data_IF_532392195049
#
_entry.id   IF_532392195049
#
_cell.length_a   1.000
_cell.length_b   1.000
_cell.length_c   1.000
_cell.angle_alpha   90.00
_cell.angle_beta   90.00
_cell.angle_gamma   90.00
#
_symmetry.space_group_name_H-M   'P 1'
#
loop_
_entity.id
_entity.type
_entity.pdbx_description
1 polymer ?
#
# COMPACT_ATOMS: atom_id res chain seq x y z
N UNK A 1 27.90 28.10 21.74
CA UNK A 1 28.21 27.23 20.55
C UNK A 1 26.16 27.24 20.12
N UNK A 2 25.87 27.38 18.99
CA UNK A 2 24.83 26.51 18.70
C UNK A 2 24.98 25.47 18.71
N UNK A 3 23.65 24.06 18.94
CA UNK A 3 23.51 23.25 18.98
C UNK A 3 23.89 22.54 17.44
N UNK A 4 24.50 21.28 17.51
CA UNK A 4 24.78 20.88 16.48
C UNK A 4 24.01 20.80 15.25
N UNK A 5 23.73 20.74 14.05
CA UNK A 5 22.92 20.85 12.79
C UNK A 5 22.25 19.56 13.01
N UNK A 6 23.06 18.23 12.75
CA UNK A 6 23.15 16.90 12.98
C UNK A 6 22.20 16.35 14.14
N UNK A 7 22.21 17.05 15.34
CA UNK A 7 21.31 16.97 16.60
C UNK A 7 19.97 18.08 16.47
N UNK A 8 20.18 18.90 16.00
CA UNK A 8 18.97 19.78 15.76
C UNK A 8 18.07 18.88 14.69
N UNK A 9 18.55 18.37 13.65
CA UNK A 9 17.46 17.68 12.48
C UNK A 9 17.58 16.07 13.32
N UNK A 10 17.67 15.14 13.74
CA UNK A 10 17.94 14.11 14.69
C UNK A 10 16.09 14.43 15.40
N UNK A 11 16.59 15.65 16.42
CA UNK A 11 15.79 15.77 17.68
C UNK A 11 13.81 16.39 16.58
N UNK A 12 14.26 17.41 15.67
CA UNK A 12 13.06 17.62 14.66
C UNK A 12 12.81 16.23 13.89
N UNK A 13 13.32 14.79 14.19
CA UNK A 13 13.21 14.28 12.77
C UNK A 13 12.93 14.23 11.44
N UNK A 14 14.27 15.42 11.10
CA UNK A 14 13.95 15.68 9.41
C UNK A 14 15.63 15.00 8.81
N UNK A 15 15.01 14.74 7.88
CA UNK A 15 16.29 14.79 6.70
C UNK A 15 17.41 15.87 6.55
N UNK A 16 18.26 15.89 6.59
CA UNK A 16 19.35 17.43 5.59
C UNK A 16 18.37 17.17 4.45
N UNK A 17 18.62 18.98 4.44
CA UNK A 17 17.89 19.41 3.14
C UNK A 17 18.31 18.67 1.36
N UNK A 18 19.48 18.57 1.65
CA UNK A 18 20.20 18.08 0.17
C UNK A 18 19.64 16.63 -0.02
N UNK A 19 19.59 15.83 1.28
CA UNK A 19 18.77 14.44 0.90
C UNK A 19 17.30 14.53 0.85
N UNK A 20 16.66 15.51 1.78
CA UNK A 20 15.38 15.89 1.03
C UNK A 20 15.04 16.07 -0.61
N UNK A 21 15.76 17.18 -0.96
CA UNK A 21 15.78 17.64 -2.44
C UNK A 21 15.98 15.99 -3.12
N UNK A 22 16.79 15.61 -3.04
CA UNK A 22 17.46 14.10 -3.83
C UNK A 22 16.17 13.19 -3.42
N UNK A 23 15.15 13.28 -2.31
CA UNK A 23 14.33 11.84 -1.86
C UNK A 23 13.57 12.46 -2.70
N UNK A 24 13.01 13.56 -3.11
CA UNK A 24 11.60 14.38 -3.80
C UNK A 24 11.89 14.31 -5.04
N UNK A 25 13.05 14.56 -5.87
CA UNK A 25 13.70 14.43 -7.06
C UNK A 25 13.24 12.87 -7.71
N UNK A 26 13.93 12.26 -7.15
CA UNK A 26 13.62 10.78 -7.49
C UNK A 26 12.06 10.10 -7.42
N UNK A 27 11.37 10.79 -6.20
CA UNK A 27 10.09 10.49 -6.80
C UNK A 27 9.41 11.15 -7.31
N UNK A 28 9.51 12.40 -8.08
CA UNK A 28 9.37 12.76 -9.32
C UNK A 28 9.76 12.40 -10.77
N UNK A 29 10.96 12.10 -10.76
CA UNK A 29 11.77 10.92 -11.51
C UNK A 29 10.56 9.62 -11.84
N UNK A 30 10.13 8.77 -10.90
CA UNK A 30 9.63 7.38 -11.37
C UNK A 30 8.13 8.10 -11.33
N UNK A 31 7.48 8.77 -10.90
CA UNK A 31 5.83 9.52 -11.34
C UNK A 31 6.25 9.29 -12.73
N UNK A 32 7.23 9.82 -13.18
CA UNK A 32 7.60 10.47 -14.85
C UNK A 32 7.81 9.49 -15.88
N UNK A 33 8.53 8.55 -15.47
CA UNK A 33 8.58 7.13 -15.68
C UNK A 33 9.74 7.53 -16.28
N UNK A 34 10.64 8.27 -16.31
CA UNK A 34 12.67 8.46 -16.36
C UNK A 34 13.14 7.13 -15.90
N UNK A 35 14.24 6.41 -16.43
CA UNK A 35 14.83 5.36 -15.77
C UNK A 35 15.89 5.88 -14.97
N UNK A 36 15.98 6.96 -14.58
CA UNK A 36 17.03 7.64 -13.60
C UNK A 36 16.64 7.18 -12.16
N UNK A 37 17.00 5.97 -11.64
CA UNK A 37 17.07 5.67 -9.99
C UNK A 37 15.88 4.72 -10.00
N UNK A 38 16.71 3.34 -10.53
CA UNK A 38 16.83 2.17 -9.92
C UNK A 38 15.73 1.78 -8.58
N UNK A 39 14.60 2.03 -8.06
CA UNK A 39 13.56 1.65 -7.15
C UNK A 39 13.38 0.57 -7.52
N UNK A 40 13.65 -0.42 -8.94
CA UNK A 40 12.91 -1.21 -9.35
C UNK A 40 13.56 -1.72 -10.23
N UNK A 41 14.75 -1.70 -10.90
CA UNK A 41 15.24 -1.76 -12.64
C UNK A 41 14.53 -2.62 -13.49
N UNK A 42 13.59 -3.61 -13.17
CA UNK A 42 13.16 -4.61 -13.65
C UNK A 42 11.57 -4.45 -13.89
N UNK A 43 11.16 -3.68 -13.06
CA UNK A 43 9.81 -3.59 -12.88
C UNK A 43 8.62 -1.94 -13.15
N UNK A 44 7.50 -2.08 -13.46
CA UNK A 44 7.20 -0.90 -13.81
C UNK A 44 6.28 -0.23 -12.64
N UNK A 45 5.93 0.90 -12.38
CA UNK A 45 5.04 1.57 -11.65
C UNK A 45 3.62 1.14 -11.99
N UNK A 46 2.66 0.82 -11.39
CA UNK A 46 1.49 1.54 -11.55
C UNK A 46 0.63 2.64 -11.77
N UNK A 47 0.73 2.74 -13.04
CA UNK A 47 0.38 3.75 -13.56
C UNK A 47 -0.93 4.22 -13.75
N UNK A 48 -1.48 5.90 -13.15
CA UNK A 48 -2.75 6.03 -13.33
C UNK A 48 -2.93 6.34 -15.18
N UNK A 49 -4.23 5.48 -15.24
CA UNK A 49 -4.77 5.99 -17.05
C UNK A 49 -4.55 7.10 -17.41
N UNK A 50 -3.89 7.03 -18.61
CA UNK A 50 -3.82 9.24 -19.04
C UNK A 50 -5.56 9.51 -19.28
N UNK A 51 -5.32 10.75 -19.02
CA UNK A 51 -7.19 11.24 -18.67
C UNK A 51 -7.12 11.51 -20.64
N UNK A 52 -6.47 10.90 -21.76
CA UNK A 52 -7.10 11.24 -22.99
C UNK A 52 -7.54 9.79 -23.16
N UNK A 53 -7.48 8.90 -22.45
CA UNK A 53 -7.82 7.20 -22.71
C UNK A 53 -9.05 6.85 -21.78
N UNK A 54 -9.52 8.33 -21.02
CA UNK A 54 -10.60 7.93 -19.87
C UNK A 54 -11.96 8.13 -21.27
N UNK A 55 -13.06 7.23 -21.21
CA UNK A 55 -14.15 7.18 -21.66
C UNK A 55 -14.97 8.65 -21.78
N UNK A 56 -15.57 8.97 -22.38
CA UNK A 56 -16.32 10.05 -22.45
C UNK A 56 -17.89 9.77 -21.13
N UNK A 57 -18.21 11.13 -20.38
CA UNK A 57 -18.99 10.50 -19.31
C UNK A 57 -19.83 10.07 -19.84
N UNK A 58 -21.11 10.68 -20.66
CA UNK A 58 -21.93 9.98 -21.58
C UNK A 58 -22.03 8.17 -21.79
N UNK A 59 -20.71 8.01 -21.76
CA UNK A 59 -20.06 6.44 -21.93
C UNK A 59 -20.11 5.59 -20.59
N UNK A 60 -19.86 5.87 -19.86
CA UNK A 60 -19.38 5.83 -18.28
C UNK A 60 -21.06 4.58 -17.97
N UNK A 61 -20.24 3.33 -18.00
CA UNK A 61 -21.33 2.60 -17.45
C UNK A 61 -22.17 3.28 -15.90
N UNK A 62 -23.31 3.36 -15.95
CA UNK A 62 -23.78 3.45 -14.26
C UNK A 62 -23.49 1.73 -13.73
N UNK A 63 -22.75 1.94 -12.73
CA UNK A 63 -22.20 0.53 -12.23
C UNK A 63 -23.19 0.80 -10.42
N UNK A 64 -23.53 0.17 -9.90
CA UNK A 64 -23.82 -0.17 -8.90
C UNK A 64 -23.29 -1.55 -8.11
N UNK A 65 -23.16 -1.31 -6.56
CA UNK A 65 -23.00 -2.76 -6.14
C UNK A 65 -24.16 -2.87 -5.16
N UNK A 66 -24.46 -4.10 -4.39
CA UNK A 66 -25.55 -4.27 -3.60
C UNK A 66 -24.36 -4.94 -1.89
N UNK A 67 -24.98 -5.06 -0.99
CA UNK A 67 -24.23 -5.45 -0.06
C UNK A 67 -25.11 -6.41 0.18
N UNK A 68 -24.57 -7.74 0.45
CA UNK A 68 -25.13 -9.01 1.01
C UNK A 68 -24.29 -9.13 1.88
N UNK A 69 -24.81 -9.25 3.91
CA UNK A 69 -24.19 -9.76 4.41
C UNK A 69 -24.09 -11.32 4.47
N UNK A 70 -24.80 -12.11 4.43
CA UNK A 70 -25.41 -13.35 3.82
C UNK A 70 -26.22 -13.91 3.02
N UNK A 71 -25.48 -14.69 2.29
CA UNK A 71 -26.38 -15.55 1.10
C UNK A 71 -27.34 -16.46 1.73
N UNK A 72 -27.74 -16.00 2.39
CA UNK A 72 -29.51 -16.33 3.64
C UNK A 72 -30.53 -17.04 1.93
N UNK A 73 -31.46 -17.96 1.92
CA UNK A 73 -32.84 -18.00 0.97
C UNK A 73 -33.19 -17.10 1.10
N UNK A 74 -33.71 -15.86 1.31
CA UNK A 74 -34.39 -15.32 1.74
C UNK A 74 -33.71 -13.49 0.99
N UNK A 75 -32.65 -13.44 1.08
CA UNK A 75 -31.60 -12.69 0.60
C UNK A 75 -31.57 -12.97 -1.23
N UNK A 76 -31.37 -13.97 -1.32
CA UNK A 76 -31.52 -14.68 -2.85
C UNK A 76 -32.53 -14.60 -3.09
N UNK A 77 -33.56 -14.89 -2.89
CA UNK A 77 -35.44 -14.65 -3.08
C UNK A 77 -35.35 -12.92 -3.17
N UNK A 78 -35.07 -12.42 -2.41
CA UNK A 78 -35.46 -10.70 -2.54
C UNK A 78 -34.40 -10.47 -3.68
N UNK A 79 -33.26 -10.44 -3.47
CA UNK A 79 -32.24 -9.73 -4.95
C UNK A 79 -32.56 -10.78 -6.02
N UNK A 80 -33.32 -11.91 -6.06
CA UNK A 80 -33.31 -12.88 -7.68
C UNK A 80 -31.45 -13.17 -8.11
N UNK A 81 -31.18 -13.60 -7.36
CA UNK A 81 -29.82 -14.20 -7.30
C UNK A 81 -29.71 -15.19 -8.05
N UNK A 82 -29.64 -15.35 -9.61
CA UNK A 82 -30.15 -16.64 -10.03
C UNK A 82 -28.82 -16.72 -11.44
N UNK A 83 -28.40 -17.82 -11.56
CA UNK A 83 -27.28 -17.78 -12.37
C UNK A 83 -25.68 -17.94 -12.10
N UNK A 84 -24.69 -18.07 -12.40
CA UNK A 84 -23.29 -18.37 -12.19
C UNK A 84 -22.92 -17.29 -11.08
N UNK A 85 -22.49 -17.77 -10.14
CA UNK A 85 -21.75 -16.91 -9.07
C UNK A 85 -20.02 -16.97 -9.36
N UNK A 86 -19.75 -15.70 -9.32
CA UNK A 86 -18.08 -15.71 -9.31
C UNK A 86 -17.74 -15.08 -7.67
N UNK A 87 -16.95 -15.72 -7.02
CA UNK A 87 -16.33 -15.14 -5.70
C UNK A 87 -14.78 -14.69 -5.98
N UNK A 88 -14.44 -13.57 -5.61
CA UNK A 88 -12.54 -13.12 -5.83
C UNK A 88 -12.40 -12.75 -4.20
N UNK A 89 -10.97 -13.24 -4.32
CA UNK A 89 -10.51 -12.55 -3.01
C UNK A 89 -8.96 -12.32 -3.31
N UNK A 90 -8.22 -11.17 -2.77
CA UNK A 90 -7.18 -10.78 -3.05
C UNK A 90 -5.90 -11.13 -1.52
N UNK A 91 -5.14 -11.88 -1.31
CA UNK A 91 -4.62 -12.32 -0.38
C UNK A 91 -2.72 -11.46 -0.26
N UNK A 92 -2.25 -11.18 0.89
CA UNK A 92 -1.13 -11.12 0.83
C UNK A 92 -0.73 -11.73 2.61
N UNK A 93 0.15 -12.69 2.87
CA UNK A 93 0.34 -13.88 3.68
C UNK A 93 1.98 -13.80 3.57
N UNK A 94 2.79 -13.72 4.70
CA UNK A 94 4.26 -13.81 4.81
C UNK A 94 5.01 -12.93 3.83
N UNK A 95 4.65 -11.63 3.30
CA UNK A 95 4.85 -10.94 2.41
C UNK A 95 4.90 -11.45 0.99
N UNK A 96 4.31 -12.63 0.80
CA UNK A 96 4.00 -12.95 -0.69
C UNK A 96 2.47 -12.23 -1.04
N UNK A 97 2.22 -12.12 -2.14
CA UNK A 97 0.92 -11.82 -2.85
C UNK A 97 -0.08 -12.80 -3.56
N UNK A 98 -1.39 -13.17 -3.32
CA UNK A 98 -1.95 -13.61 -4.36
C UNK A 98 -3.29 -13.66 -4.56
N UNK A 99 -3.77 -13.91 -5.72
CA UNK A 99 -5.66 -13.60 -5.85
C UNK A 99 -5.85 -14.81 -6.49
N UNK A 100 -7.40 -14.82 -6.35
CA UNK A 100 -7.69 -15.89 -6.68
C UNK A 100 -9.62 -15.86 -7.21
N UNK A 101 -10.24 -16.32 -8.03
CA UNK A 101 -11.82 -16.55 -8.37
C UNK A 101 -12.23 -17.82 -8.39
N UNK A 102 -13.52 -18.18 -8.30
CA UNK A 102 -14.12 -19.35 -7.93
C UNK A 102 -15.52 -18.98 -8.45
N UNK A 103 -16.22 -20.20 -9.46
CA UNK A 103 -16.94 -19.93 -10.06
C UNK A 103 -17.72 -20.71 -10.01
N UNK A 104 -19.43 -20.69 -9.54
CA UNK A 104 -19.96 -21.58 -8.72
C UNK A 104 -21.06 -21.88 -9.78
N UNK A 105 -21.99 -22.59 -9.62
CA UNK A 105 -23.58 -23.34 -10.42
C UNK A 105 -24.14 -24.40 -9.49
N UNK A 106 -25.39 -23.86 -9.40
CA UNK A 106 -26.11 -25.07 -8.33
C UNK A 106 -25.33 -25.50 -7.14
N UNK A 107 -24.81 -24.32 -6.30
CA UNK A 107 -23.66 -24.51 -5.51
C UNK A 107 -22.94 -25.47 -5.25
N UNK A 108 -22.54 -26.20 -6.63
CA UNK A 108 -21.16 -26.30 -6.43
C UNK A 108 -19.85 -25.60 -7.59
N UNK A 109 -18.70 -26.11 -6.97
CA UNK A 109 -17.16 -25.12 -7.45
C UNK A 109 -17.45 -25.67 -9.10
N UNK A 110 -17.61 -25.29 -9.75
CA UNK A 110 -17.51 -25.58 -11.85
C UNK A 110 -15.97 -25.38 -12.30
N UNK A 111 -15.43 -24.20 -11.67
CA UNK A 111 -14.34 -23.88 -11.99
C UNK A 111 -13.61 -22.99 -11.10
N UNK A 112 -12.13 -22.91 -10.88
CA UNK A 112 -11.18 -21.80 -10.15
C UNK A 112 -10.08 -21.54 -10.78
N UNK A 113 -9.81 -20.09 -10.70
CA UNK A 113 -8.33 -19.70 -11.45
C UNK A 113 -7.30 -18.93 -9.68
N UNK A 114 -6.36 -19.02 -10.04
CA UNK A 114 -5.22 -18.82 -8.95
C UNK A 114 -4.45 -17.99 -9.72
N UNK A 115 -3.89 -16.57 -9.30
CA UNK A 115 -3.04 -15.62 -9.57
C UNK A 115 -1.60 -15.80 -8.93
N UNK A 116 -0.37 -15.62 -8.86
CA UNK A 116 0.67 -14.68 -7.93
C UNK A 116 0.77 -13.53 -8.94
N UNK A 117 1.25 -12.66 -7.51
CA UNK A 117 1.33 -11.11 -7.68
C UNK A 117 2.72 -11.17 -7.26
N UNK A 118 3.75 -10.16 -7.56
CA UNK A 118 5.16 -9.55 -6.52
C UNK A 118 4.84 -9.51 -5.72
N UNK A 119 5.81 -9.31 -4.71
CA UNK A 119 6.03 -9.60 -3.44
C UNK A 119 5.32 -7.73 -3.14
N UNK A 120 5.84 -6.90 -3.27
CA UNK A 120 5.49 -5.37 -3.59
C UNK A 120 4.18 -4.86 -3.61
N UNK A 121 3.23 -6.07 -4.04
CA UNK A 121 1.88 -5.66 -4.20
C UNK A 121 0.98 -5.50 -3.09
N UNK A 122 0.41 -4.46 -3.01
CA UNK A 122 -0.63 -4.57 -2.17
C UNK A 122 -1.82 -5.48 -1.83
N UNK A 123 -2.16 -5.49 -0.44
CA UNK A 123 -3.49 -6.41 -0.90
C UNK A 123 -5.02 -5.66 -1.69
N UNK A 124 -4.92 -4.63 -1.61
CA UNK A 124 -5.88 -3.96 -2.77
C UNK A 124 -5.63 -4.12 -4.37
N UNK A 125 -4.27 -4.39 -4.39
CA UNK A 125 -3.88 -4.32 -5.90
C UNK A 125 -4.45 -6.05 -6.04
N UNK A 126 -4.14 -7.00 -5.10
CA UNK A 126 -4.98 -8.67 -5.46
C UNK A 126 -6.14 -8.60 -5.38
N UNK A 127 -6.65 -7.91 -4.42
CA UNK A 127 -8.35 -7.64 -4.52
C UNK A 127 -8.79 -6.70 -5.90
N UNK A 128 -8.42 -6.01 -6.34
CA UNK A 128 -8.27 -5.38 -7.80
C UNK A 128 -8.31 -6.29 -8.98
N UNK A 129 -7.21 -6.84 -8.57
CA UNK A 129 -6.60 -7.66 -9.75
C UNK A 129 -7.63 -8.90 -10.15
N UNK A 130 -8.14 -9.44 -8.95
CA UNK A 130 -8.97 -10.57 -8.84
C UNK A 130 -10.29 -10.34 -9.99
N UNK A 131 -10.73 -9.21 -9.02
CA UNK A 131 -11.83 -8.62 -9.88
C UNK A 131 -12.29 -8.34 -10.84
N UNK A 132 -10.86 -7.92 -11.78
CA UNK A 132 -10.64 -7.29 -12.72
C UNK A 132 -10.85 -9.12 -13.90
N UNK A 133 -9.90 -10.00 -13.19
CA UNK A 133 -10.07 -11.09 -13.40
C UNK A 133 -11.09 -11.79 -14.11
N UNK A 134 -12.20 -11.67 -12.74
CA UNK A 134 -13.49 -12.17 -12.59
C UNK A 134 -14.73 -11.58 -13.92
N UNK A 135 -14.61 -10.46 -14.24
CA UNK A 135 -15.31 -9.69 -15.19
C UNK A 135 -14.37 -10.03 -16.89
N UNK A 136 -12.82 -10.20 -16.44
CA UNK A 136 -12.64 -10.62 -17.65
C UNK A 136 -13.14 -12.39 -18.35
N UNK A 137 -13.22 -12.99 -16.89
CA UNK A 137 -13.64 -14.53 -17.12
C UNK A 137 -15.39 -14.18 -17.63
N UNK A 138 -16.15 -13.40 -17.30
CA UNK A 138 -17.50 -13.38 -17.54
C UNK A 138 -17.62 -12.94 -18.78
N UNK A 139 -16.59 -11.79 -19.71
CA UNK A 139 -16.58 -11.54 -21.10
C UNK A 139 -16.10 -12.51 -21.90
N UNK A 140 -14.99 -13.01 -21.63
CA UNK A 140 -15.12 -14.28 -22.37
C UNK A 140 -15.92 -15.94 -22.46
N UNK A 141 -17.00 -15.57 -21.37
CA UNK A 141 -17.95 -16.36 -21.56
C UNK A 141 -19.33 -16.12 -21.96
N UNK A 142 -20.50 -16.77 -21.74
CA UNK A 142 -21.46 -16.36 -22.84
C UNK A 142 -22.77 -16.56 -22.07
N UNK A 143 -22.79 -16.65 -20.18
CA UNK A 143 -23.85 -16.52 -19.68
C UNK A 143 -24.49 -15.30 -19.81
N UNK A 144 -25.71 -15.52 -19.55
CA UNK A 144 -26.34 -13.67 -19.77
C UNK A 144 -26.15 -12.70 -19.00
N UNK A 145 -26.61 -13.41 -17.81
CA UNK A 145 -26.41 -12.75 -16.05
C UNK A 145 -25.32 -13.61 -15.65
N UNK A 146 -24.23 -12.82 -14.94
CA UNK A 146 -22.89 -13.56 -13.97
C UNK A 146 -23.15 -12.61 -12.38
N UNK A 147 -23.26 -13.33 -11.65
CA UNK A 147 -23.34 -12.30 -9.87
C UNK A 147 -21.76 -12.42 -9.77
N UNK A 148 -21.36 -11.33 -9.45
CA UNK A 148 -19.90 -11.53 -9.04
C UNK A 148 -19.99 -10.79 -7.25
N UNK A 149 -19.06 -11.08 -6.88
CA UNK A 149 -18.71 -11.43 -5.24
C UNK A 149 -17.62 -11.17 -4.92
N UNK A 150 -17.77 -9.95 -3.92
CA UNK A 150 -16.06 -9.53 -3.27
C UNK A 150 -15.86 -9.16 -1.94
N UNK A 151 -15.28 -9.51 -1.05
CA UNK A 151 -15.16 -8.97 0.22
C UNK A 151 -14.91 -7.68 0.28
N UNK A 152 -13.77 -6.82 -0.73
CA UNK A 152 -13.31 -6.07 -1.21
C UNK A 152 -14.13 -4.87 -1.19
N UNK A 153 -15.01 -4.20 -0.33
CA UNK A 153 -15.40 -2.66 -0.65
C UNK A 153 -14.71 -1.78 -1.00
N UNK A 154 -13.75 -1.97 -0.99
CA UNK A 154 -12.59 -0.68 -1.36
C UNK A 154 -12.39 -0.86 -3.18
N UNK A 155 -12.34 -2.09 -3.43
CA UNK A 155 -12.30 -2.42 -4.45
C UNK A 155 -13.51 -2.80 -5.30
N UNK A 156 -14.88 -2.85 -5.04
CA UNK A 156 -16.12 -2.76 -5.60
C UNK A 156 -16.17 -1.19 -5.54
N UNK A 157 -16.18 -0.07 -4.86
CA UNK A 157 -16.32 1.37 -4.73
C UNK A 157 -15.25 2.27 -5.84
N UNK A 158 -13.71 1.26 -5.77
CA UNK A 158 -13.30 1.84 -7.27
C UNK A 158 -13.94 1.59 -8.78
N UNK A 159 -14.45 0.56 -8.69
CA UNK A 159 -15.05 -0.20 -10.02
C UNK A 159 -16.10 0.58 -10.58
N UNK A 160 -16.91 0.80 -9.33
CA UNK A 160 -18.20 1.54 -9.41
C UNK A 160 -17.83 2.88 -9.06
N UNK A 161 -16.87 3.89 -8.81
CA UNK A 161 -17.17 5.30 -8.98
C UNK A 161 -17.08 5.72 -10.06
N UNK A 162 -17.76 7.22 -10.53
CA UNK A 162 -17.91 7.68 -11.41
C UNK A 162 -16.52 7.98 -12.31
N UNK A 163 -15.29 8.09 -11.82
CA UNK A 163 -14.31 8.54 -12.64
C UNK A 163 -13.37 7.49 -11.76
N UNK A 164 -12.82 6.48 -12.78
CA UNK A 164 -11.38 6.03 -11.99
C UNK A 164 -10.23 5.91 -12.49
N UNK A 165 -8.90 6.71 -12.21
CA UNK A 165 -7.78 6.25 -12.82
C UNK A 165 -7.07 4.95 -12.56
N UNK A 166 -7.65 4.23 -11.65
CA UNK A 166 -7.14 2.69 -11.62
C UNK A 166 -7.00 2.02 -12.74
N UNK A 167 -6.09 1.11 -13.25
CA UNK A 167 -5.77 1.11 -14.56
C UNK A 167 -6.19 -0.31 -14.52
N UNK A 168 -6.31 -1.69 -13.62
CA UNK A 168 -7.26 -2.19 -13.00
C UNK A 168 -8.34 -2.06 -13.28
N UNK A 169 -9.35 -1.06 -12.58
CA UNK A 169 -10.76 -1.21 -12.85
C UNK A 169 -11.19 -0.54 -14.21
N UNK A 170 -10.24 0.39 -14.43
CA UNK A 170 -10.58 1.35 -16.23
C UNK A 170 -11.02 0.46 -17.44
N UNK A 171 -10.02 -0.69 -17.12
CA UNK A 171 -10.24 -1.96 -18.18
C UNK A 171 -11.36 -2.97 -17.67
N UNK A 172 -11.11 -3.22 -16.32
CA UNK A 172 -12.67 -4.07 -15.53
C UNK A 172 -13.48 -3.11 -16.09
N UNK A 173 -14.04 -1.80 -16.40
CA UNK A 173 -15.20 -1.16 -16.81
C UNK A 173 -15.56 -1.28 -18.35
N UNK A 174 -13.93 -1.42 -19.20
CA UNK A 174 -14.33 -1.26 -20.78
C UNK A 174 -14.65 -2.84 -21.00
N UNK A 175 -14.37 -4.27 -20.20
CA UNK A 175 -15.05 -5.28 -20.30
C UNK A 175 -16.68 -5.77 -19.93
N UNK A 176 -16.77 -4.42 -18.58
CA UNK A 176 -18.03 -4.48 -18.31
C UNK A 176 -19.17 -3.77 -19.46
N UNK A 177 -18.48 -2.84 -20.64
CA UNK A 177 -19.24 -1.65 -21.46
C UNK A 177 -19.50 -2.93 -22.37
N UNK A 178 -18.47 -3.92 -22.83
CA UNK A 178 -18.38 -4.49 -23.88
C UNK A 178 -19.53 -6.10 -23.71
N UNK A 179 -19.68 -6.19 -22.51
CA UNK A 179 -20.79 -7.56 -22.14
C UNK A 179 -22.22 -6.72 -22.18
N UNK A 180 -22.22 -5.43 -21.82
CA UNK A 180 -23.48 -4.92 -22.00
C UNK A 180 -24.23 -4.45 -23.39
N UNK A 181 -22.75 -4.07 -23.99
CA UNK A 181 -23.36 -3.82 -25.89
C UNK A 181 -23.73 -5.04 -26.01
N UNK A 182 -23.15 -6.07 -25.81
CA UNK A 182 -23.82 -7.69 -25.95
C UNK A 182 -25.04 -8.00 -25.50
N UNK A 183 -25.68 -7.11 -24.79
CA UNK A 183 -27.11 -7.64 -24.53
C UNK A 183 -26.66 -8.53 -23.08
N UNK A 184 -25.73 -8.46 -22.34
CA UNK A 184 -25.29 -9.54 -20.98
C UNK A 184 -25.25 -8.51 -19.97
N UNK A 185 -25.47 -9.34 -18.89
CA UNK A 185 -25.36 -8.54 -17.44
C UNK A 185 -24.57 -8.99 -16.47
N UNK A 186 -23.96 -8.06 -15.71
CA UNK A 186 -23.07 -8.09 -14.81
C UNK A 186 -23.17 -7.68 -13.62
N UNK A 187 -23.91 -8.26 -12.84
CA UNK A 187 -24.44 -7.84 -10.87
C UNK A 187 -22.69 -8.08 -9.99
N UNK A 188 -22.65 -6.87 -9.01
CA UNK A 188 -21.90 -6.88 -8.38
C UNK A 188 -22.48 -6.95 -6.60
N UNK A 189 -21.35 -7.57 -6.27
CA UNK A 189 -22.46 -7.91 -4.63
C UNK A 189 -20.99 -7.63 -3.82
N UNK A 190 -21.57 -6.78 -2.46
CA UNK A 190 -20.59 -7.33 -1.74
C UNK A 190 -20.65 -8.00 -0.36
N UNK A 191 -20.10 -8.45 -0.34
CA UNK A 191 -20.08 -9.58 0.57
C UNK A 191 -18.94 -9.31 2.15
N UNK A 192 -19.48 -10.18 3.52
CA UNK A 192 -18.77 -9.86 4.24
C UNK A 192 -17.51 -11.10 4.53
N UNK A 193 -16.24 -10.60 4.32
CA UNK A 193 -15.26 -11.38 4.40
C UNK A 193 -15.87 -12.76 6.39
N UNK A 194 -15.34 -13.85 6.19
CA UNK A 194 -15.11 -14.67 6.85
C UNK A 194 -16.54 -14.76 7.50
N UNK A 195 -17.49 -14.50 6.82
CA UNK A 195 -19.18 -15.22 7.59
C UNK A 195 -19.66 -16.30 6.61
N UNK A 196 -18.60 -17.40 6.41
CA UNK A 196 -19.63 -18.83 6.63
C UNK A 196 -19.41 -19.07 4.74
N UNK A 197 -19.79 -17.74 4.32
CA UNK A 197 -20.05 -17.85 2.09
C UNK A 197 -19.16 -19.12 1.88
N UNK A 198 -19.65 -20.19 1.36
CA UNK A 198 -18.51 -21.28 0.99
C UNK A 198 -17.56 -20.95 0.00
N UNK A 199 -18.87 -20.06 -1.59
CA UNK A 199 -17.75 -19.74 -2.34
C UNK A 199 -16.53 -18.59 -2.35
N UNK A 200 -16.57 -17.69 -1.47
CA UNK A 200 -15.80 -16.70 -0.94
C UNK A 200 -15.01 -17.15 0.46
N UNK A 201 -14.97 -17.97 1.25
CA UNK A 201 -14.07 -19.23 2.00
C UNK A 201 -13.25 -19.67 0.79
N UNK A 202 -14.13 -20.39 -0.08
CA UNK A 202 -13.19 -21.01 -0.91
C UNK A 202 -11.79 -20.23 -2.03
N UNK A 203 -12.53 -18.66 -2.12
CA UNK A 203 -11.68 -17.89 -2.95
C UNK A 203 -9.97 -17.35 -2.15
N UNK A 204 -10.62 -17.04 -0.79
CA UNK A 204 -9.49 -16.51 0.10
C UNK A 204 -8.49 -17.49 0.39
N UNK A 205 -9.07 -18.81 0.33
CA UNK A 205 -8.57 -20.70 0.66
C UNK A 205 -7.37 -20.35 -0.59
N UNK A 206 -8.02 -20.17 -1.75
CA UNK A 206 -7.02 -20.15 -3.14
C UNK A 206 -6.09 -18.88 -3.03
N UNK A 207 -6.62 -17.79 -2.75
CA UNK A 207 -5.50 -16.91 -3.05
C UNK A 207 -4.45 -16.73 -1.87
N UNK A 208 -4.65 -17.35 -1.07
CA UNK A 208 -3.90 -17.28 -0.01
C UNK A 208 -2.73 -18.48 -0.33
N UNK A 209 -3.16 -19.93 -0.81
CA UNK A 209 -2.69 -20.64 -1.60
C UNK A 209 -1.83 -20.14 -2.71
N UNK A 210 -2.03 -19.34 -3.29
CA UNK A 210 -1.55 -19.12 -4.41
C UNK A 210 -0.48 -18.06 -4.56
N UNK A 211 -0.62 -16.87 -3.22
CA UNK A 211 0.38 -16.55 -2.52
C UNK A 211 1.36 -17.01 -1.67
N UNK A 212 1.83 -18.58 -1.18
CA UNK A 212 2.50 -19.28 -0.53
C UNK A 212 3.44 -20.31 -1.15
N UNK A 213 2.42 -21.08 -2.30
CA UNK A 213 2.88 -22.38 -3.02
C UNK A 213 3.02 -21.96 -4.47
N UNK A 214 2.30 -21.41 -5.13
CA UNK A 214 2.94 -20.77 -6.49
C UNK A 214 3.78 -20.43 -6.94
N UNK A 215 4.67 -21.39 -7.80
CA UNK A 215 6.21 -20.96 -7.98
C UNK A 215 6.45 -20.20 -9.42
N UNK A 216 5.60 -19.86 -10.04
CA UNK A 216 5.54 -19.61 -11.40
C UNK A 216 5.90 -18.12 -11.38
N UNK A 217 5.60 -17.45 -12.73
CA UNK A 217 6.20 -16.04 -12.94
C UNK A 217 4.85 -15.49 -12.14
N UNK A 218 5.04 -14.29 -12.11
CA UNK A 218 3.87 -13.34 -11.43
C UNK A 218 2.94 -12.81 -12.79
N UNK A 219 1.87 -13.41 -12.26
CA UNK A 219 0.73 -12.75 -13.15
C UNK A 219 0.43 -11.25 -13.06
N UNK A 220 0.76 -10.46 -12.46
CA UNK A 220 0.68 -8.83 -11.71
C UNK A 220 2.02 -8.61 -11.36
N UNK A 221 2.84 -7.78 -12.00
CA UNK A 221 4.38 -7.44 -11.27
C UNK A 221 4.14 -5.69 -11.57
N UNK A 222 3.65 -5.18 -11.16
CA UNK A 222 3.58 -3.61 -11.52
C UNK A 222 3.42 -3.42 -9.73
N UNK A 223 4.56 -2.15 -9.55
CA UNK A 223 4.51 -1.83 -8.11
C UNK A 223 3.48 -0.70 -7.63
N UNK A 224 3.28 -0.33 -6.51
CA UNK A 224 2.25 0.63 -6.17
C UNK A 224 2.96 1.78 -5.80
N UNK A 225 3.16 3.38 -5.92
CA UNK A 225 3.61 4.27 -5.46
C UNK A 225 3.52 4.65 -4.31
N UNK A 226 3.03 3.67 -3.50
CA UNK A 226 3.18 3.35 -2.23
C UNK A 226 4.78 2.52 -1.75
N UNK A 227 5.36 1.81 -2.40
CA UNK A 227 6.04 0.75 -2.46
C UNK A 227 7.40 1.39 -2.72
N UNK A 228 7.04 2.18 -3.94
CA UNK A 228 7.81 3.93 -4.70
C UNK A 228 9.11 4.60 -3.05
N UNK A 229 7.49 4.94 -2.41
CA UNK A 229 7.88 6.07 -1.55
C UNK A 229 8.72 5.30 -0.66
N UNK A 230 8.39 3.93 -0.07
CA UNK A 230 9.06 3.52 0.98
C UNK A 230 10.04 3.21 0.48
N UNK A 231 10.77 2.20 -0.81
CA UNK A 231 12.17 2.20 -1.18
C UNK A 231 12.80 3.07 -0.76
N UNK A 232 12.74 4.49 -1.45
CA UNK A 232 13.06 5.95 -1.93
C UNK A 232 13.32 6.35 -0.52
N UNK A 233 12.36 6.20 0.52
CA UNK A 233 12.86 6.48 2.18
C UNK A 233 13.86 5.85 3.08
N UNK A 234 13.96 4.91 2.80
CA UNK A 234 14.73 3.81 3.04
C UNK A 234 16.48 3.97 2.49
N UNK A 235 16.59 3.90 1.51
CA UNK A 235 17.59 4.76 1.40
C UNK A 235 18.35 6.16 1.78
N UNK A 236 17.23 6.74 1.32
CA UNK A 236 17.30 8.40 2.05
C UNK A 236 17.49 8.66 3.52
N UNK A 237 17.03 7.51 4.18
CA UNK A 237 17.87 7.03 5.71
C UNK A 237 19.03 6.50 6.17
N UNK A 238 19.03 5.42 5.07
CA UNK A 238 20.31 4.89 4.84
C UNK A 238 21.66 6.29 4.81
N UNK A 239 21.26 6.96 3.45
CA UNK A 239 22.54 7.58 3.64
C UNK A 239 22.22 9.19 4.63
N UNK A 240 21.25 8.83 5.17
CA UNK A 240 21.39 10.17 6.83
C UNK A 240 21.83 9.57 7.71
N UNK A 241 21.50 8.13 7.66
CA UNK A 241 22.37 7.15 8.76
C UNK A 241 23.95 7.49 9.22
N UNK A 242 24.56 7.00 7.64
CA UNK A 242 26.20 6.98 6.90
C UNK A 242 26.74 8.51 7.58
N UNK A 243 25.54 9.56 7.16
CA UNK A 243 26.09 10.96 7.20
C UNK A 243 26.33 11.48 9.04
N UNK A 244 24.93 10.58 9.75
CA UNK A 244 25.06 11.15 10.93
C UNK A 244 26.33 10.43 11.83
N UNK A 245 26.77 8.81 11.46
CA UNK A 245 27.79 8.46 11.92
C UNK A 245 28.67 8.69 12.51
N UNK A 246 28.97 9.36 10.70
CA UNK A 246 30.62 9.69 10.00
C UNK A 246 31.22 10.96 10.79
N UNK A 247 30.12 12.27 10.63
CA UNK A 247 29.68 13.53 11.42
C UNK A 247 30.66 13.78 12.97
N UNK A 248 31.77 14.51 12.66
CA UNK A 248 32.29 14.75 14.09
C UNK A 248 31.28 15.42 14.94
N UNK A 249 30.00 15.73 14.93
CA UNK A 249 29.36 16.54 16.09
C UNK A 249 28.02 15.66 16.45
N UNK A 250 27.73 15.94 17.09
CA UNK A 250 26.47 15.32 18.23
C UNK A 250 26.88 14.42 18.75
N UNK A 251 27.68 14.61 19.50
CA UNK A 251 28.29 13.37 20.37
C UNK A 251 27.19 12.60 21.27
N UNK A 252 26.90 13.72 22.21
CA UNK A 252 26.17 13.59 22.83
C UNK A 252 24.54 12.57 22.95
N UNK A 253 23.90 13.00 21.63
CA UNK A 253 22.73 12.86 20.89
C UNK A 253 23.14 11.79 20.32
N UNK A 254 24.30 11.04 19.91
CA UNK A 254 24.13 9.85 19.36
C UNK A 254 24.46 9.02 20.61
N UNK A 255 24.67 9.34 21.41
CA UNK A 255 24.69 8.44 22.91
C UNK A 255 23.52 7.45 23.18
N UNK A 256 22.45 9.01 23.04
CA UNK A 256 20.80 8.67 22.99
C UNK A 256 20.36 7.98 21.72
N UNK A 257 20.83 8.22 20.95
CA UNK A 257 20.41 7.62 19.24
C UNK A 257 21.07 7.38 18.44
N UNK A 258 21.89 6.57 18.60
CA UNK A 258 22.88 6.06 17.34
C UNK A 258 22.44 5.66 16.06
N UNK A 259 20.91 5.54 15.86
CA UNK A 259 20.63 5.29 15.14
C UNK A 259 19.72 6.14 14.58
N UNK A 260 19.30 6.80 13.46
CA UNK A 260 18.51 7.69 13.27
C UNK A 260 17.03 7.35 12.63
N UNK A 261 16.62 6.14 12.52
CA UNK A 261 15.25 5.32 12.22
C UNK A 261 14.87 5.22 13.84
N UNK A 262 15.27 4.91 14.57
CA UNK A 262 15.68 4.54 16.12
C UNK A 262 15.14 5.52 16.77
N UNK A 263 15.97 6.50 16.41
CA UNK A 263 15.84 7.96 16.76
C UNK A 263 14.43 8.72 16.43
N UNK A 264 13.43 8.15 15.59
CA UNK A 264 12.65 8.87 14.86
C UNK A 264 11.27 8.16 15.40
N UNK A 265 11.32 6.95 15.58
CA UNK A 265 10.36 5.48 16.87
C UNK A 265 10.33 6.68 17.95
N UNK A 266 11.23 6.79 18.92
CA UNK A 266 11.53 7.02 20.10
C UNK A 266 11.25 8.63 19.89
N UNK A 267 11.52 10.16 19.23
CA UNK A 267 10.83 10.69 19.48
C UNK A 267 9.48 11.39 19.00
N UNK A 268 9.10 10.30 17.78
CA UNK A 268 7.96 10.37 17.99
C UNK A 268 6.25 10.09 18.87
N UNK A 269 7.15 9.51 20.15
CA UNK A 269 6.21 9.44 21.46
C UNK A 269 5.97 10.14 22.46
N UNK A 270 6.48 11.10 21.91
CA UNK A 270 6.66 12.56 23.08
C UNK A 270 7.37 13.83 22.53
N UNK A 271 6.81 15.17 23.17
CA UNK A 271 7.27 16.40 22.82
C UNK A 271 8.22 16.53 23.67
N UNK A 272 9.34 17.47 22.48
CA UNK A 272 10.66 17.70 22.90
C UNK A 272 10.44 19.26 23.84
N UNK A 273 10.54 18.82 25.01
CA UNK A 273 10.86 20.58 25.90
C UNK A 273 12.15 21.27 26.28
N UNK A 274 12.55 22.17 26.07
CA UNK A 274 13.75 22.67 26.30
C UNK A 274 14.61 22.15 27.32
N UNK A 275 14.25 21.87 28.38
CA UNK A 275 15.10 21.00 29.11
C UNK A 275 15.55 19.60 28.53
N UNK A 276 14.67 18.93 27.92
CA UNK A 276 14.78 17.42 27.03
C UNK A 276 16.16 18.13 26.24
N UNK A 277 15.56 18.93 25.37
CA UNK A 277 16.49 19.24 24.25
C UNK A 277 17.89 19.31 24.77
N UNK A 278 18.22 20.30 25.99
CA UNK A 278 19.73 20.94 26.63
C UNK A 278 20.42 19.39 27.16
N UNK A 279 19.81 18.33 27.62
CA UNK A 279 19.87 17.33 27.82
C UNK A 279 20.29 16.24 27.16
N UNK A 280 19.69 15.77 25.94
CA UNK A 280 19.97 15.37 24.43
C UNK A 280 20.99 15.43 23.87
N UNK A 281 21.22 16.79 23.91
CA UNK A 281 21.95 17.92 22.88
C UNK A 281 23.59 18.12 23.83
N UNK A 282 23.53 17.77 25.24
CA UNK A 282 24.54 18.34 26.31
C UNK A 282 24.58 20.09 26.16
N UNK A 283 23.82 20.68 25.21
CA UNK A 283 23.70 22.28 25.63
C UNK A 283 22.53 22.77 26.44
N UNK A 284 23.09 22.55 27.75
CA UNK A 284 22.63 23.51 28.53
C UNK A 284 23.24 23.67 29.85
N UNK A 285 22.56 23.92 30.78
CA UNK A 285 23.92 24.37 32.02
C UNK A 285 24.01 23.40 33.04
N UNK A 286 24.81 22.37 32.16
CA UNK A 286 26.18 21.29 33.03
C UNK A 286 26.59 21.74 33.14
N UNK A 287 27.78 21.16 34.41
CA UNK A 287 29.05 22.14 34.61
C UNK A 287 30.21 22.06 33.73
N UNK A 288 30.16 20.59 32.65
CA UNK A 288 31.02 20.67 31.75
C UNK A 288 30.65 21.37 30.27
N UNK A 289 29.77 21.86 30.49
CA UNK A 289 29.10 22.98 29.34
C UNK A 289 29.77 24.48 29.64
N UNK A 290 29.62 24.47 30.72
CA UNK A 290 29.56 26.18 31.80
C UNK A 290 31.04 26.27 31.54
N UNK A 291 31.90 25.35 32.25
CA UNK A 291 33.39 24.88 32.09
C UNK A 291 33.96 25.73 30.55
N UNK A 292 33.66 25.02 29.37
CA UNK A 292 34.27 25.25 28.07
C UNK A 292 34.19 26.59 27.59
N UNK A 293 33.08 27.18 28.78
CA UNK A 293 33.08 28.71 28.07
C UNK A 293 33.32 29.77 29.46
N UNK A 294 34.36 28.91 30.15
CA UNK A 294 34.76 29.59 31.34
C UNK A 294 33.93 30.05 32.26
N UNK A 295 32.84 29.96 32.29
CA UNK A 295 31.82 30.53 33.15
C UNK A 295 31.62 29.50 34.69
N UNK A 296 32.33 28.16 35.16
CA UNK A 296 32.87 27.56 35.82
C UNK A 296 34.23 27.18 35.82
N UNK A 297 34.93 26.46 37.13
CA UNK A 297 36.13 26.68 37.00
C UNK A 297 36.12 24.88 36.26
N UNK A 298 35.41 23.98 36.83
CA UNK A 298 35.33 22.76 36.71
C UNK A 298 34.52 22.12 35.97
N UNK A 299 34.62 21.20 35.21
CA UNK A 299 33.88 20.47 34.45
C UNK A 299 33.04 19.33 35.39
N UNK A 300 33.17 19.15 36.37
CA UNK A 300 32.45 18.32 37.08
C UNK A 300 31.30 19.24 38.05
N UNK A 301 30.46 17.96 38.47
CA UNK A 301 29.44 18.39 39.11
C UNK A 301 29.75 18.35 40.41
N UNK A 302 29.50 19.63 41.48
CA UNK A 302 29.71 19.45 42.79
C UNK A 302 29.20 17.97 43.65
N UNK A 303 27.75 18.12 42.78
CA UNK A 303 27.12 16.21 43.41
C UNK A 303 27.90 14.93 43.46
N UNK A 304 29.66 15.35 42.78
CA UNK A 304 30.38 14.27 42.74
C UNK A 304 31.38 14.14 44.22
N UNK A 305 31.01 14.73 44.78
CA UNK A 305 31.21 14.76 46.54
C UNK A 305 30.75 14.24 47.22
#
# INVERSE_FOLDING_TARGET
MPVSLHSALILARLLPLDIRVREAARLYEVKRGSESGDVCADRELERPVDFREMPHPAHTPELGFESVEDLDPSTVDRLAIVGPHIYTDGSKTEGKVGAALTEWRDEMESRNSTFRLESFCTVFQAEMFALHRAIKRVKEGKDRLVNIFSDSKSSLQMLTAPKTYNPLAHAARQDIRDIVAEGREVRLFWVRAHAGTTGNERADELARNAALKKKTAADYDRYPLSYAKKVIRAASLDEWQQRYTEGGTGEITKCFFPRVEGAYRVLSRFTITPPIAQTLTGHGGFAQYLNRFKLKDSPYCACAR
#
